data_IF_930603568943
#
_entry.id   IF_930603568943
#
_cell.length_a   1.000
_cell.length_b   1.000
_cell.length_c   1.000
_cell.angle_alpha   90.00
_cell.angle_beta   90.00
_cell.angle_gamma   90.00
#
_symmetry.space_group_name_H-M   'P 1'
#
loop_
_entity.id
_entity.type
_entity.pdbx_description
1 polymer ?
#
# COMPACT_ATOMS: atom_id res chain seq x y z
N UNK A 1 -2.75 -24.98 0.21
CA UNK A 1 -2.59 -23.69 1.86
C UNK A 1 -3.35 -23.19 0.61
N UNK A 2 -4.58 -22.33 1.25
CA UNK A 2 -5.23 -21.17 0.24
C UNK A 2 -4.74 -19.90 1.21
N UNK A 3 -4.49 -19.30 0.73
CA UNK A 3 -4.22 -17.75 1.10
C UNK A 3 -4.68 -16.35 -0.12
N UNK A 4 -5.67 -16.51 1.56
CA UNK A 4 -6.49 -14.89 0.62
C UNK A 4 -6.29 -13.27 1.80
N UNK A 5 -5.32 -12.34 0.08
CA UNK A 5 -4.71 -11.18 0.04
C UNK A 5 -5.67 -10.75 0.30
N UNK A 6 -5.97 -9.48 0.92
CA UNK A 6 -6.97 -8.24 1.23
C UNK A 6 -6.26 -6.87 1.51
N UNK A 7 -6.27 -6.08 0.22
CA UNK A 7 -6.08 -4.79 0.12
C UNK A 7 -6.72 -3.79 -0.62
N UNK A 8 -6.54 -2.61 0.18
CA UNK A 8 -6.92 -1.16 -0.62
C UNK A 8 -6.76 -1.30 -2.03
N UNK A 9 -5.52 -1.50 -2.43
CA UNK A 9 -4.80 -0.93 -3.80
C UNK A 9 -4.67 -2.50 -4.48
N UNK A 10 -4.89 -2.47 -6.20
CA UNK A 10 -4.77 -3.52 -6.50
C UNK A 10 -4.25 -3.21 -7.64
N UNK A 11 -3.87 -3.48 -8.99
CA UNK A 11 -4.21 -3.43 -10.55
C UNK A 11 -5.30 -3.16 -10.86
N UNK A 12 -6.07 -2.26 -12.11
CA UNK A 12 -5.15 -1.25 -12.18
C UNK A 12 -5.34 0.10 -11.14
N UNK A 13 -5.67 -0.50 -9.49
CA UNK A 13 -6.01 1.03 -9.20
C UNK A 13 -5.08 0.67 -8.41
N UNK A 14 -4.01 1.29 -8.31
CA UNK A 14 -2.17 1.38 -7.35
C UNK A 14 -2.31 2.91 -7.12
N UNK A 15 -2.48 3.71 -6.42
CA UNK A 15 -1.77 4.83 -6.07
C UNK A 15 -0.71 5.26 -5.37
N UNK A 16 -0.45 3.97 -4.17
CA UNK A 16 0.40 3.60 -3.50
C UNK A 16 1.24 2.58 -3.66
N UNK A 17 2.51 2.99 -2.21
CA UNK A 17 3.46 1.82 -2.22
C UNK A 17 3.00 0.68 -1.84
N UNK A 18 1.78 0.51 -0.82
CA UNK A 18 1.18 -0.93 -0.39
C UNK A 18 0.40 -1.76 -1.59
N UNK A 19 0.11 -0.95 -2.74
CA UNK A 19 -0.58 -1.35 -3.56
C UNK A 19 0.37 -2.33 -4.73
N UNK A 20 1.56 -1.79 -5.14
CA UNK A 20 2.95 -2.80 -5.53
C UNK A 20 3.35 -3.11 -5.09
N UNK A 21 3.38 -3.41 -3.49
CA UNK A 21 3.95 -4.74 -2.69
C UNK A 21 2.82 -5.32 -2.33
N UNK A 22 1.79 -5.63 -2.03
CA UNK A 22 0.74 -6.58 -2.75
C UNK A 22 0.65 -7.14 -3.93
N UNK A 23 0.87 -6.36 -5.19
CA UNK A 23 0.86 -6.69 -6.22
C UNK A 23 2.16 -7.98 -6.54
N UNK A 24 3.03 -7.00 -6.13
CA UNK A 24 4.46 -7.97 -6.18
C UNK A 24 4.68 -9.23 -5.05
N UNK A 25 3.91 -9.16 -4.19
CA UNK A 25 4.18 -10.42 -2.85
C UNK A 25 2.83 -11.24 -3.83
N UNK A 26 1.21 -11.40 -4.40
CA UNK A 26 0.83 -12.13 -4.55
C UNK A 26 1.31 -12.77 -5.84
N UNK A 27 2.22 -12.17 -6.60
CA UNK A 27 3.39 -12.67 -7.87
C UNK A 27 4.19 -13.82 -7.63
N UNK A 28 4.88 -13.36 -6.14
CA UNK A 28 5.95 -14.51 -5.42
C UNK A 28 4.88 -15.65 -4.48
N UNK A 29 3.98 -15.25 -3.99
CA UNK A 29 3.76 -16.35 -3.27
C UNK A 29 2.61 -17.66 -4.08
N UNK A 30 2.40 -16.86 -5.30
CA UNK A 30 1.55 -18.17 -6.82
C UNK A 30 2.06 -19.28 -6.97
N UNK A 31 3.31 -19.13 -6.84
CA UNK A 31 3.72 -20.71 -6.89
C UNK A 31 4.04 -21.60 -5.77
N UNK A 32 3.66 -21.08 -4.53
CA UNK A 32 4.45 -21.50 -3.18
C UNK A 32 2.66 -21.91 -2.70
N UNK A 33 1.42 -21.12 -3.06
CA UNK A 33 0.38 -21.39 -2.48
C UNK A 33 -0.92 -20.61 -3.13
N UNK A 34 -1.78 -21.44 -2.72
CA UNK A 34 -3.36 -20.96 -3.66
C UNK A 34 -3.53 -19.30 -3.19
N UNK A 35 -3.30 -18.44 -4.12
CA UNK A 35 -3.34 -17.43 -3.62
C UNK A 35 -4.88 -16.46 -4.29
N UNK A 36 -5.46 -16.19 -3.15
CA UNK A 36 -6.49 -15.27 -3.30
C UNK A 36 -6.38 -13.89 -3.55
N UNK A 37 -6.67 -12.85 -3.85
CA UNK A 37 -6.62 -11.46 -3.67
C UNK A 37 -7.75 -10.63 -3.75
N UNK A 38 -8.09 -10.07 -2.82
CA UNK A 38 -9.58 -9.61 -2.61
C UNK A 38 -9.17 -7.85 -2.24
N UNK A 39 -10.01 -7.68 -3.24
CA UNK A 39 -9.35 -5.96 -3.45
C UNK A 39 -10.47 -4.75 -3.80
N UNK A 40 -10.73 -3.84 -3.42
CA UNK A 40 -11.17 -2.81 -3.45
C UNK A 40 -11.65 -2.12 -4.70
N UNK A 41 -12.19 -1.72 -5.27
CA UNK A 41 -12.04 -0.57 -6.69
C UNK A 41 -12.96 -1.02 -7.69
N UNK A 42 -13.75 -2.27 -7.26
CA UNK A 42 -14.78 -2.53 -8.13
C UNK A 42 -14.38 -3.84 -8.89
N UNK A 43 -14.73 -4.78 -9.42
CA UNK A 43 -14.91 -5.66 -10.54
C UNK A 43 -13.70 -5.44 -11.11
N UNK A 44 -12.64 -6.19 -11.91
CA UNK A 44 -11.89 -6.21 -12.81
C UNK A 44 -12.40 -6.68 -14.15
N UNK A 45 -12.21 -5.70 -15.38
CA UNK A 45 -12.68 -6.12 -16.58
C UNK A 45 -11.70 -7.15 -17.19
N UNK A 46 -11.95 -8.21 -18.00
CA UNK A 46 -11.65 -9.25 -18.22
C UNK A 46 -10.36 -9.15 -19.24
N UNK A 47 -9.13 -8.83 -18.75
CA UNK A 47 -7.69 -8.92 -19.61
C UNK A 47 -6.93 -7.64 -19.66
N UNK A 48 -7.77 -7.39 -18.55
CA UNK A 48 -7.21 -5.41 -17.73
C UNK A 48 -5.81 -6.19 -16.85
N UNK A 49 -5.51 -5.12 -16.74
CA UNK A 49 -4.41 -5.38 -15.37
C UNK A 49 -5.09 -5.97 -14.02
N UNK A 50 -4.41 -6.25 -13.65
CA UNK A 50 -4.99 -7.10 -12.12
C UNK A 50 -6.31 -7.93 -12.18
N UNK A 51 -7.02 -8.26 -13.71
CA UNK A 51 -7.71 -9.32 -13.52
C UNK A 51 -7.09 -10.84 -13.85
N UNK A 52 -6.28 -11.18 -13.18
CA UNK A 52 -5.70 -12.32 -12.76
C UNK A 52 -6.57 -13.27 -12.26
N UNK A 53 -6.52 -14.66 -12.44
CA UNK A 53 -7.12 -15.68 -12.22
C UNK A 53 -7.07 -15.65 -10.49
N UNK A 54 -7.84 -16.01 -9.61
CA UNK A 54 -7.98 -15.80 -8.03
C UNK A 54 -8.37 -14.04 -7.68
N UNK A 55 -8.26 -13.29 -8.25
CA UNK A 55 -8.72 -11.89 -8.15
C UNK A 55 -9.98 -11.41 -8.04
N UNK A 56 -10.54 -10.58 -6.82
CA UNK A 56 -11.85 -10.46 -6.52
C UNK A 56 -11.75 -8.87 -6.52
N UNK A 57 -13.13 -8.23 -7.26
CA UNK A 57 -12.94 -6.57 -6.85
C UNK A 57 -14.38 -6.26 -6.49
N UNK A 58 -14.43 -5.50 -5.04
CA UNK A 58 -15.08 -5.11 -4.37
C UNK A 58 -15.43 -3.83 -4.65
N UNK A 59 -16.68 -3.64 -5.42
CA UNK A 59 -17.11 -1.71 -5.35
C UNK A 59 -17.83 -1.36 -3.87
N UNK A 60 -17.70 -0.11 -3.92
CA UNK A 60 -18.69 0.61 -3.02
C UNK A 60 -19.89 0.18 -2.49
N UNK A 61 -20.73 -0.48 -1.84
CA UNK A 61 -22.07 -0.38 -1.40
C UNK A 61 -22.71 0.44 -1.88
N UNK A 62 -23.79 0.72 -3.26
CA UNK A 62 -24.78 1.63 -3.06
C UNK A 62 -25.33 2.14 -2.19
N UNK A 63 -25.47 1.37 -0.99
CA UNK A 63 -26.80 1.50 -0.05
C UNK A 63 -25.86 3.02 1.14
N UNK A 64 -24.39 2.86 0.64
CA UNK A 64 -23.73 3.36 1.65
C UNK A 64 -23.14 4.61 1.10
N UNK A 65 -23.55 4.77 -0.10
CA UNK A 65 -22.83 5.76 -1.07
C UNK A 65 -22.92 7.22 -0.40
N UNK A 66 -23.84 7.74 0.56
CA UNK A 66 -23.92 9.24 0.99
C UNK A 66 -23.51 8.91 2.55
N UNK A 67 -22.86 7.47 3.18
CA UNK A 67 -22.66 7.86 4.40
C UNK A 67 -21.11 8.19 4.42
N UNK A 68 -20.19 8.43 5.55
CA UNK A 68 -18.60 8.53 6.14
C UNK A 68 -17.92 7.61 4.81
N UNK A 69 -17.08 7.96 4.66
CA UNK A 69 -16.17 7.35 3.41
C UNK A 69 -15.26 5.99 4.58
N UNK A 70 -14.93 6.18 5.57
CA UNK A 70 -14.95 4.89 6.59
C UNK A 70 -15.87 3.54 6.78
N UNK A 71 -17.26 4.21 6.67
CA UNK A 71 -18.74 2.95 6.53
C UNK A 71 -18.71 2.64 5.40
N UNK A 72 -18.35 2.93 3.91
CA UNK A 72 -18.27 2.60 3.15
C UNK A 72 -17.09 1.96 2.83
N UNK A 73 -16.19 1.99 3.62
CA UNK A 73 -14.54 0.69 3.63
C UNK A 73 -15.35 -0.13 4.63
N UNK A 74 -16.06 0.19 5.86
CA UNK A 74 -16.68 -1.17 6.48
C UNK A 74 -17.60 -1.92 5.29
N UNK A 75 -18.31 -1.58 4.75
CA UNK A 75 -19.38 -2.08 4.25
C UNK A 75 -18.62 -3.02 3.04
N UNK A 76 -17.39 -2.95 2.54
CA UNK A 76 -16.85 -4.00 1.61
C UNK A 76 -15.66 -4.56 2.37
N UNK A 77 -15.61 -3.85 3.59
CA UNK A 77 -15.13 -5.00 4.24
C UNK A 77 -15.69 -5.99 4.86
N UNK A 78 -17.24 -6.47 5.43
CA UNK A 78 -18.10 -7.39 5.83
C UNK A 78 -18.44 -7.87 4.29
N UNK A 79 -18.73 -7.64 2.92
CA UNK A 79 -18.36 -8.63 1.91
C UNK A 79 -17.22 -9.68 1.68
N UNK A 80 -16.24 -8.66 1.80
CA UNK A 80 -14.42 -10.06 2.08
C UNK A 80 -14.83 -10.51 2.86
N UNK A 81 -14.98 -10.52 4.09
CA UNK A 81 -14.93 -11.36 5.48
C UNK A 81 -15.82 -12.31 5.32
N UNK A 82 -17.13 -12.17 4.70
CA UNK A 82 -17.95 -13.18 3.95
C UNK A 82 -17.05 -14.71 3.16
N UNK A 83 -16.20 -13.91 1.97
CA UNK A 83 -15.99 -14.54 1.01
C UNK A 83 -14.81 -15.28 1.28
N UNK A 84 -14.10 -14.49 2.45
CA UNK A 84 -12.95 -15.65 2.93
C UNK A 84 -13.21 -16.92 3.43
N UNK A 85 -14.03 -17.60 3.52
CA UNK A 85 -14.67 -19.00 3.71
C UNK A 85 -14.03 -19.82 3.49
N UNK A 86 -13.38 -20.74 4.36
CA UNK A 86 -12.12 -21.76 3.16
C UNK A 86 -11.08 -21.73 2.72
N UNK A 87 -10.42 -20.35 3.11
CA UNK A 87 -8.91 -19.58 3.60
C UNK A 87 -8.12 -20.35 4.17
N UNK A 88 -7.00 -20.95 4.50
CA UNK A 88 -6.09 -21.26 5.53
C UNK A 88 -5.32 -20.26 6.62
N UNK A 89 -5.31 -18.96 5.21
CA UNK A 89 -4.96 -18.01 6.34
C UNK A 89 -5.58 -16.84 5.52
N UNK A 90 -5.75 -15.43 6.22
CA UNK A 90 -5.52 -14.24 5.62
C UNK A 90 -5.32 -13.61 6.21
N UNK A 91 -4.63 -12.56 4.84
CA UNK A 91 -3.85 -11.21 4.98
C UNK A 91 -4.07 -9.95 4.70
N UNK A 92 -3.89 -9.26 5.42
CA UNK A 92 -4.71 -7.78 5.09
C UNK A 92 -3.30 -6.99 5.11
N UNK A 93 -3.88 -5.51 4.26
CA UNK A 93 -2.85 -4.85 3.88
C UNK A 93 -3.36 -3.23 4.57
N UNK A 94 -2.96 -2.71 5.19
CA UNK A 94 -3.54 -1.37 5.81
C UNK A 94 -4.87 -1.22 6.14
N UNK A 95 -5.30 -0.22 7.25
CA UNK A 95 -6.26 -0.26 7.92
C UNK A 95 -7.23 -0.64 7.28
N UNK A 96 -7.20 -0.32 5.98
CA UNK A 96 -8.50 -0.42 4.78
C UNK A 96 -8.99 -1.29 4.59
N UNK A 97 -8.46 -2.48 4.85
CA UNK A 97 -8.38 -3.78 5.12
C UNK A 97 -8.40 -5.21 6.14
N UNK A 98 -8.07 -4.05 7.23
CA UNK A 98 -7.14 -4.82 8.43
C UNK A 98 -8.88 -5.24 9.17
N UNK A 99 -10.16 -4.61 8.90
CA UNK A 99 -11.11 -5.05 9.36
C UNK A 99 -11.77 -6.17 8.82
N UNK A 100 -11.43 -6.53 7.56
CA UNK A 100 -12.06 -7.59 6.67
C UNK A 100 -11.09 -9.17 7.23
N UNK A 101 -9.48 -8.56 7.53
CA UNK A 101 -9.26 -9.91 7.81
C UNK A 101 -9.59 -10.16 9.41
N UNK A 102 -9.56 -9.16 10.12
CA UNK A 102 -10.20 -9.53 11.53
C UNK A 102 -11.47 -10.01 11.43
N UNK A 103 -12.24 -9.52 10.44
CA UNK A 103 -13.80 -10.25 11.04
C UNK A 103 -13.47 -11.75 10.21
N UNK A 104 -12.91 -11.73 8.71
CA UNK A 104 -12.74 -13.01 8.61
C UNK A 104 -12.24 -14.29 9.48
N UNK A 105 -11.18 -13.99 10.06
CA UNK A 105 -10.68 -14.65 11.44
C UNK A 105 -11.72 -14.93 12.21
N UNK A 106 -12.72 -14.14 12.64
CA UNK A 106 -13.33 -14.35 13.87
C UNK A 106 -14.66 -15.22 13.14
N UNK A 107 -15.05 -15.23 11.68
CA UNK A 107 -15.81 -15.50 11.36
C UNK A 107 -16.26 -17.00 10.94
N UNK A 108 -15.08 -17.48 10.45
CA UNK A 108 -14.65 -18.56 10.27
C UNK A 108 -13.16 -19.46 10.78
N UNK A 109 -12.99 -19.10 11.90
CA UNK A 109 -11.81 -19.53 13.10
C UNK A 109 -10.27 -19.75 12.02
N UNK A 110 -9.86 -18.91 11.06
CA UNK A 110 -8.55 -19.08 10.74
C UNK A 110 -7.77 -17.94 10.42
N UNK A 111 -6.42 -18.22 11.02
CA UNK A 111 -5.61 -16.79 11.39
C UNK A 111 -5.21 -15.80 10.16
N UNK A 112 -5.20 -14.73 11.14
CA UNK A 112 -5.13 -13.26 10.52
C UNK A 112 -4.10 -12.97 10.66
N UNK A 113 -3.31 -12.55 9.17
CA UNK A 113 -2.07 -11.75 9.56
C UNK A 113 -2.01 -10.59 8.98
N UNK A 114 -1.32 -9.34 9.71
CA UNK A 114 -1.49 -7.99 8.82
C UNK A 114 -0.26 -7.41 8.91
N UNK A 115 0.28 -6.65 7.64
CA UNK A 115 1.23 -6.29 7.09
C UNK A 115 0.74 -4.40 7.67
N UNK A 116 1.92 -3.59 8.58
CA UNK A 116 2.27 -2.58 8.59
C UNK A 116 2.56 -1.79 7.94
N UNK A 117 2.04 -1.05 7.06
CA UNK A 117 2.46 0.13 6.03
C UNK A 117 2.76 1.49 6.44
N UNK A 118 1.73 1.39 7.45
CA UNK A 118 1.49 3.05 8.30
C UNK A 118 0.60 2.44 9.41
N UNK A 119 0.95 3.21 10.22
CA UNK A 119 -0.52 2.97 11.50
C UNK A 119 -1.41 4.78 11.57
N UNK A 120 -2.34 4.51 12.03
CA UNK A 120 -3.52 5.26 11.87
C UNK A 120 -3.20 6.58 13.62
N UNK A 121 -2.14 5.79 14.31
CA UNK A 121 -1.93 7.12 15.65
C UNK A 121 -0.83 7.71 14.93
N UNK A 122 -0.17 7.30 13.94
CA UNK A 122 1.35 8.20 13.48
C UNK A 122 1.12 9.17 12.61
N UNK A 123 -0.52 9.25 12.21
CA UNK A 123 -1.35 10.37 11.21
C UNK A 123 -2.25 11.42 11.85
N UNK A 124 -2.16 11.83 12.89
CA UNK A 124 -3.08 12.28 13.23
C UNK A 124 -3.65 13.26 12.80
N UNK A 125 -3.06 14.31 11.80
CA UNK A 125 -3.52 14.93 10.32
C UNK A 125 -4.82 14.50 9.62
N UNK A 126 -4.36 13.30 9.88
CA UNK A 126 -5.98 12.29 9.17
C UNK A 126 -7.26 13.03 9.72
N UNK A 127 -7.17 13.16 10.79
CA UNK A 127 -8.07 13.84 11.54
C UNK A 127 -8.93 15.32 11.13
N UNK A 128 -8.13 15.48 10.51
CA UNK A 128 -8.70 16.75 9.42
C UNK A 128 -9.55 16.10 7.96
N UNK A 129 -8.61 15.39 7.52
CA UNK A 129 -9.41 14.68 6.17
C UNK A 129 -10.62 14.34 6.60
N UNK A 130 -10.77 13.52 7.51
CA UNK A 130 -11.57 12.06 7.82
C UNK A 130 -12.47 12.15 8.68
N UNK A 131 -12.63 13.30 9.23
CA UNK A 131 -13.60 14.24 10.63
C UNK A 131 -13.82 12.82 11.52
N UNK A 132 -14.51 12.50 11.98
CA UNK A 132 -15.31 11.37 12.75
C UNK A 132 -14.88 10.14 12.02
N UNK A 133 -14.69 9.83 10.89
CA UNK A 133 -14.00 8.76 10.21
C UNK A 133 -13.00 8.19 10.56
N UNK A 134 -11.73 8.84 11.16
CA UNK A 134 -10.45 8.81 11.75
C UNK A 134 -10.65 7.87 13.03
N UNK A 135 -11.50 8.08 14.15
CA UNK A 135 -11.82 7.06 15.19
C UNK A 135 -12.57 6.13 14.33
N UNK A 136 -12.77 5.73 13.43
CA UNK A 136 -13.89 4.31 13.04
C UNK A 136 -12.13 3.67 12.44
N UNK A 137 -11.62 4.72 11.73
CA UNK A 137 -10.54 3.95 10.81
C UNK A 137 -9.41 3.41 12.29
N UNK A 138 -9.09 4.21 13.07
CA UNK A 138 -8.27 4.26 14.53
C UNK A 138 -9.08 2.85 14.94
N UNK A 139 -9.91 2.61 15.54
CA UNK A 139 -10.86 1.72 16.47
C UNK A 139 -10.51 0.53 15.51
N UNK A 140 -11.01 0.46 14.08
CA UNK A 140 -10.76 -0.82 13.30
C UNK A 140 -9.42 -1.29 13.24
N UNK A 141 -8.51 -0.48 12.69
CA UNK A 141 -6.76 -0.48 13.26
C UNK A 141 -6.36 -1.03 14.25
N UNK A 142 -6.76 -1.08 15.61
CA UNK A 142 -6.43 -1.20 16.96
C UNK A 142 -7.23 -2.56 17.10
N UNK A 143 -8.36 -2.99 16.47
CA UNK A 143 -8.97 -4.29 16.57
C UNK A 143 -8.01 -5.30 15.99
N UNK A 144 -7.60 -4.98 15.22
CA UNK A 144 -7.22 -5.98 14.18
C UNK A 144 -5.53 -6.24 14.32
N UNK A 145 -5.11 -5.30 15.06
CA UNK A 145 -3.94 -5.45 15.54
C UNK A 145 -4.19 -6.22 17.28
N UNK A 146 -4.98 -5.93 17.54
CA UNK A 146 -5.10 -7.16 18.98
C UNK A 146 -5.19 -8.25 18.40
N UNK A 147 -6.08 -8.68 17.65
CA UNK A 147 -6.78 -10.14 17.14
C UNK A 147 -5.87 -10.72 16.47
N UNK A 148 -4.97 -9.86 15.66
CA UNK A 148 -3.93 -10.54 14.62
C UNK A 148 -3.06 -11.62 14.92
N UNK A 149 -3.22 -12.86 14.35
CA UNK A 149 -2.41 -14.31 14.50
C UNK A 149 -0.82 -13.96 14.68
N UNK A 150 -0.45 -12.69 13.68
CA UNK A 150 1.07 -12.16 13.58
C UNK A 150 0.72 -10.62 12.89
N UNK A 151 1.60 -9.95 12.91
CA UNK A 151 1.94 -8.83 12.66
C UNK A 151 3.15 -7.84 12.00
N UNK A 152 2.97 -8.36 10.82
CA UNK A 152 4.44 -7.75 10.00
C UNK A 152 4.61 -6.24 9.83
N UNK A 153 5.66 -5.99 10.38
CA UNK A 153 6.52 -4.72 10.81
C UNK A 153 7.73 -4.73 9.55
N UNK A 154 7.24 -3.73 8.36
CA UNK A 154 8.38 -3.28 7.20
C UNK A 154 9.84 -3.16 7.60
N UNK A 155 9.99 -2.70 8.89
CA UNK A 155 11.24 -2.10 9.47
C UNK A 155 11.12 -2.53 10.76
N UNK A 156 12.40 -1.89 11.55
CA UNK A 156 12.72 -2.40 12.87
C UNK A 156 12.09 -0.88 13.42
N UNK A 157 11.77 0.06 12.90
CA UNK A 157 11.24 1.22 13.20
C UNK A 157 10.06 0.82 13.17
N UNK A 158 9.46 0.34 12.38
CA UNK A 158 7.97 0.33 12.43
C UNK A 158 7.63 -0.74 13.33
N UNK A 159 8.20 -1.50 13.88
CA UNK A 159 8.07 -2.64 15.17
C UNK A 159 7.76 -1.91 16.37
N UNK A 160 9.29 -0.91 16.70
CA UNK A 160 8.99 0.01 17.49
C UNK A 160 7.70 0.65 17.67
N UNK A 161 7.29 1.25 16.85
CA UNK A 161 5.85 2.14 16.57
C UNK A 161 4.74 1.14 16.77
N UNK A 162 4.11 0.40 16.23
CA UNK A 162 3.37 -0.52 16.80
C UNK A 162 3.67 -0.52 17.93
N UNK A 163 4.72 -1.57 18.84
CA UNK A 163 4.75 -1.80 20.64
C UNK A 163 4.45 -0.61 21.07
N UNK A 164 4.83 0.65 20.44
CA UNK A 164 4.58 2.18 20.74
C UNK A 164 2.86 2.17 21.43
N UNK A 165 2.60 2.08 20.17
CA UNK A 165 0.94 2.40 19.72
C UNK A 165 -0.17 1.39 19.88
N UNK A 166 0.34 0.54 20.58
CA UNK A 166 -0.47 -0.64 20.27
C UNK A 166 0.21 -1.74 21.62
N UNK A 167 0.19 -1.39 22.79
CA UNK A 167 0.80 -1.75 23.93
C UNK A 167 0.23 -3.16 24.48
N UNK A 168 -0.68 -3.48 23.93
CA UNK A 168 -1.65 -4.62 24.26
C UNK A 168 -0.86 -5.80 23.75
N UNK A 169 -0.15 -5.31 22.28
CA UNK A 169 -0.11 -6.65 21.28
C UNK A 169 0.82 -7.08 21.47
N UNK A 170 1.17 -8.70 21.69
CA UNK A 170 2.16 -9.48 22.22
C UNK A 170 3.80 -8.89 21.47
N UNK A 171 4.55 -8.50 22.23
CA UNK A 171 5.85 -8.38 21.20
C UNK A 171 6.17 -9.49 20.22
N UNK A 172 6.07 -10.66 21.08
CA UNK A 172 6.34 -12.07 19.79
C UNK A 172 5.77 -12.31 18.44
N UNK A 173 4.81 -11.85 18.52
CA UNK A 173 3.31 -11.65 17.47
C UNK A 173 4.16 -10.88 16.19
N UNK A 174 4.91 -9.73 16.54
CA UNK A 174 5.39 -8.48 15.77
C UNK A 174 6.99 -8.90 15.01
N UNK A 175 6.53 -9.46 14.28
CA UNK A 175 8.08 -10.06 12.82
C UNK A 175 8.43 -9.16 12.14
N UNK A 176 9.61 -8.49 11.79
CA UNK A 176 9.89 -7.43 10.77
C UNK A 176 10.56 -8.33 9.79
N UNK A 177 9.72 -8.04 8.53
CA UNK A 177 9.75 -8.30 7.81
C UNK A 177 9.93 -7.06 6.01
N UNK A 178 11.06 -7.50 5.97
CA UNK A 178 11.74 -5.66 4.58
C UNK A 178 10.47 -6.34 3.64
N UNK A 179 10.37 -5.11 3.17
CA UNK A 179 9.77 -5.23 1.80
C UNK A 179 10.77 -5.32 0.91
N UNK A 180 10.52 -6.62 -0.25
CA UNK A 180 11.06 -7.37 -1.45
C UNK A 180 11.07 -6.04 -2.52
N UNK A 181 12.15 -5.96 -3.47
CA UNK A 181 11.78 -5.62 -4.93
C UNK A 181 12.73 -6.58 -6.09
N UNK A 182 11.95 -6.71 -7.42
CA UNK A 182 12.69 -7.36 -7.87
C UNK A 182 13.98 -6.19 -8.81
N UNK A 183 14.73 -6.62 -8.75
CA UNK A 183 16.18 -6.31 -9.32
C UNK A 183 15.61 -6.10 -10.61
N UNK A 184 15.34 -7.10 -11.47
CA UNK A 184 15.41 -7.20 -12.95
C UNK A 184 15.08 -6.37 -13.24
N UNK A 185 13.78 -5.53 -13.07
CA UNK A 185 12.93 -4.36 -13.43
C UNK A 185 14.23 -3.00 -13.42
N UNK A 186 14.75 -3.22 -12.36
CA UNK A 186 15.49 -2.18 -12.34
C UNK A 186 16.70 -2.18 -12.62
N UNK A 187 17.24 -3.13 -13.32
CA UNK A 187 18.70 -2.75 -13.90
C UNK A 187 18.81 -1.33 -14.60
N UNK A 188 20.01 -0.83 -14.80
CA UNK A 188 20.36 0.18 -15.59
C UNK A 188 20.51 -0.53 -17.40
N UNK A 189 19.78 -0.25 -17.91
CA UNK A 189 19.70 -0.73 -19.71
C UNK A 189 21.29 -0.79 -19.95
N UNK A 190 21.36 -1.43 -21.25
CA UNK A 190 22.80 -1.28 -21.45
C UNK A 190 22.79 -1.66 -23.16
N UNK A 191 23.51 -1.35 -23.64
CA UNK A 191 23.99 -1.27 -25.05
C UNK A 191 23.67 -0.13 -25.34
N UNK A 192 23.90 0.03 -27.21
CA UNK A 192 23.96 1.19 -27.68
C UNK A 192 22.12 1.53 -27.76
N UNK A 193 21.49 0.94 -28.06
CA UNK A 193 20.09 1.27 -28.40
C UNK A 193 19.48 2.19 -26.79
N UNK A 194 19.83 1.54 -25.53
CA UNK A 194 19.50 2.02 -24.18
C UNK A 194 20.49 3.41 -24.24
N UNK A 195 21.17 3.50 -24.90
CA UNK A 195 22.13 4.58 -24.35
C UNK A 195 21.50 5.83 -25.32
N UNK A 196 21.00 5.57 -26.78
CA UNK A 196 20.41 6.16 -27.08
C UNK A 196 19.06 6.85 -27.14
N UNK A 197 18.52 5.80 -26.53
CA UNK A 197 17.03 6.11 -25.98
C UNK A 197 16.69 7.11 -24.68
N UNK A 198 17.93 6.57 -23.61
CA UNK A 198 18.48 7.45 -22.27
C UNK A 198 18.38 8.82 -22.90
N UNK A 199 19.53 9.60 -24.11
CA UNK A 199 19.49 10.60 -24.26
C UNK A 199 18.33 11.38 -25.00
N UNK A 200 17.61 10.51 -25.55
CA UNK A 200 16.31 11.19 -26.61
C UNK A 200 15.79 11.75 -25.35
N UNK A 201 15.67 10.96 -24.19
CA UNK A 201 14.49 10.77 -23.07
C UNK A 201 15.03 12.13 -22.67
N UNK A 202 16.70 12.24 -21.93
CA UNK A 202 16.85 13.37 -21.10
C UNK A 202 16.39 14.98 -22.23
N UNK A 203 16.71 14.58 -23.18
CA UNK A 203 16.73 15.65 -24.10
C UNK A 203 15.53 16.23 -24.45
N UNK A 204 14.78 15.05 -24.91
CA UNK A 204 13.05 15.69 -24.94
C UNK A 204 12.40 16.42 -23.75
N UNK A 205 12.94 16.11 -22.15
CA UNK A 205 12.55 16.13 -20.90
C UNK A 205 13.76 17.92 -20.46
N UNK A 206 14.37 17.74 -21.18
CA UNK A 206 15.05 19.61 -21.30
C UNK A 206 16.24 19.24 -20.14
N UNK A 207 16.50 17.98 -19.89
CA UNK A 207 17.64 17.75 -18.88
C UNK A 207 19.08 17.69 -19.67
N UNK A 208 19.90 18.23 -19.07
CA UNK A 208 21.60 18.36 -19.29
C UNK A 208 22.49 17.32 -18.59
N UNK A 209 22.55 16.14 -19.15
CA UNK A 209 23.49 15.00 -18.65
C UNK A 209 24.85 15.27 -17.57
N UNK A 210 25.21 16.64 -17.96
CA UNK A 210 26.45 16.65 -17.69
C UNK A 210 26.36 18.14 -16.32
N UNK A 211 25.62 18.54 -15.91
CA UNK A 211 25.22 19.01 -14.62
C UNK A 211 24.72 18.55 -13.65
N UNK A 212 25.04 18.87 -12.24
CA UNK A 212 24.88 17.91 -10.83
C UNK A 212 23.16 17.96 -10.74
N UNK A 213 22.53 17.26 -10.64
CA UNK A 213 20.90 16.62 -10.58
C UNK A 213 20.63 16.06 -9.15
N UNK A 214 19.47 17.16 -8.87
CA UNK A 214 18.39 16.50 -7.86
C UNK A 214 17.33 16.21 -8.44
N UNK A 215 16.86 15.03 -8.10
CA UNK A 215 16.00 14.24 -8.36
C UNK A 215 15.22 13.70 -7.28
N UNK A 216 13.48 14.15 -7.48
CA UNK A 216 12.88 13.62 -6.58
C UNK A 216 11.50 12.76 -7.26
N UNK A 217 11.11 11.91 -6.38
CA UNK A 217 10.32 10.69 -6.79
C UNK A 217 9.39 10.51 -6.10
N UNK A 218 7.94 10.59 -6.61
CA UNK A 218 7.00 10.98 -5.22
C UNK A 218 5.88 11.24 -5.76
N UNK A 219 4.78 10.99 -5.25
CA UNK A 219 3.72 11.70 -5.20
C UNK A 219 3.33 13.24 -4.41
N UNK A 220 2.99 14.29 -4.87
CA UNK A 220 2.86 16.03 -4.21
C UNK A 220 2.10 15.96 -3.15
N UNK A 221 3.06 15.14 -2.15
CA UNK A 221 1.78 15.02 -0.71
C UNK A 221 2.76 15.96 0.33
N UNK A 222 1.77 16.29 0.85
CA UNK A 222 2.83 17.24 2.39
C UNK A 222 3.31 16.41 3.05
N UNK A 223 3.21 14.75 3.31
CA UNK A 223 3.79 13.56 3.57
C UNK A 223 5.36 13.88 3.47
N UNK A 224 5.35 13.98 1.68
CA UNK A 224 6.81 13.19 1.07
C UNK A 224 7.46 14.90 0.75
N UNK A 225 6.93 15.91 1.90
CA UNK A 225 8.16 16.72 2.20
C UNK A 225 8.73 18.18 0.68
N UNK A 226 7.54 17.82 -0.29
CA UNK A 226 8.12 18.73 -1.30
C UNK A 226 8.23 19.80 -1.63
N UNK A 227 7.53 20.89 -0.36
CA UNK A 227 7.60 22.50 -0.39
C UNK A 227 9.15 22.54 0.81
N UNK A 228 9.44 21.70 1.58
CA UNK A 228 10.93 21.80 1.95
C UNK A 228 12.39 21.43 1.17
N UNK A 229 11.95 20.70 0.03
CA UNK A 229 13.19 20.15 -0.38
C UNK A 229 12.92 21.52 -2.05
N UNK A 230 11.78 22.03 -2.08
CA UNK A 230 11.86 23.37 -2.96
C UNK A 230 12.73 24.76 -2.25
N UNK A 231 12.28 24.47 -0.63
CA UNK A 231 13.43 25.67 -0.01
C UNK A 231 14.48 25.14 -0.40
N UNK A 232 14.98 24.05 -0.07
CA UNK A 232 16.62 23.84 0.42
C UNK A 232 16.98 24.12 -1.28
N UNK A 233 16.56 23.70 -2.28
CA UNK A 233 16.92 23.89 -3.62
C UNK A 233 17.18 25.59 -3.79
N UNK A 234 16.64 26.55 -3.08
CA UNK A 234 16.78 28.16 -3.13
C UNK A 234 18.44 28.40 -2.59
N UNK A 235 18.57 27.39 -2.41
CA UNK A 235 20.52 27.39 -1.28
C UNK A 235 21.33 26.83 -2.38
N UNK A 236 20.98 25.98 -3.23
CA UNK A 236 21.73 25.15 -4.20
C UNK A 236 22.80 25.98 -5.47
N UNK A 237 23.41 25.38 -5.83
CA UNK A 237 24.49 26.51 -6.90
C UNK A 237 23.78 26.66 -8.14
N UNK A 238 23.79 27.58 -8.80
CA UNK A 238 23.04 27.70 -10.37
C UNK A 238 23.25 26.39 -11.27
N UNK A 239 24.39 26.00 -10.60
CA UNK A 239 24.22 24.81 -12.20
C UNK A 239 24.05 24.05 -12.02
N UNK A 240 23.48 23.24 -10.72
CA UNK A 240 22.79 22.21 -10.35
C UNK A 240 21.21 22.30 -10.78
N UNK A 241 20.75 21.40 -11.71
CA UNK A 241 19.15 20.94 -11.83
C UNK A 241 18.00 20.06 -10.73
N UNK A 242 17.09 20.80 -11.34
CA UNK A 242 16.11 19.85 -10.20
C UNK A 242 15.18 19.00 -11.04
N UNK A 243 15.04 17.85 -10.95
CA UNK A 243 14.06 17.22 -11.90
C UNK A 243 12.60 16.78 -10.75
N UNK A 244 11.82 16.92 -11.23
CA UNK A 244 11.13 16.53 -10.71
C UNK A 244 10.20 15.37 -11.26
N UNK A 245 9.72 14.11 -10.69
CA UNK A 245 9.18 12.58 -10.87
C UNK A 245 7.66 12.59 -9.73
N UNK A 246 7.26 13.74 -10.83
CA UNK A 246 6.04 13.86 -9.16
C UNK A 246 4.77 13.69 -10.06
N UNK A 247 4.02 12.63 -9.33
CA UNK A 247 2.68 12.24 -9.51
C UNK A 247 1.69 12.98 -8.90
N UNK A 248 0.34 13.60 -9.19
CA UNK A 248 -0.60 13.81 -8.89
C UNK A 248 -0.95 13.72 -7.90
N UNK A 249 -1.76 14.73 -6.79
CA UNK A 249 -2.04 14.50 -5.39
C UNK A 249 -3.13 13.43 -5.46
N UNK A 250 -3.04 12.90 -4.10
CA UNK A 250 -4.20 11.78 -4.20
C UNK A 250 -5.28 13.14 -4.03
#
# INVERSE_FOLDING_TARGET
MRVDLITKEYPPFIYGGAGVHVNELAKVLRPLADVRVHAFGGPREPGTEGADPGVTGYANLPELANVNPALQTFGVDLEIAGDCAGADLVHSHTWYANLAGHLAGLLNDIPHVLSAHSLEPMRPWKAEQLGGGYALSSWAEAQAYSGAAAVIAVSGGMREDILRSYPQVDPERVKVVHNGIDLSGWRRPEGEAAAELSEATLKRLGIDPTRPTVVFVGRITRQKGLPHLLRACEQLPSDVQIVLCAGAPD
#
